data_IF_117517028799
#
_entry.id   IF_117517028799
#
_cell.length_a   1.000
_cell.length_b   1.000
_cell.length_c   1.000
_cell.angle_alpha   90.00
_cell.angle_beta   90.00
_cell.angle_gamma   90.00
#
_symmetry.space_group_name_H-M   'P 1'
#
loop_
_entity.id
_entity.type
_entity.pdbx_description
1 polymer ?
#
# COMPACT_ATOMS: atom_id res chain seq x y z
N UNK A 1 -29.67 -36.91 53.42
CA UNK A 1 -29.16 -37.41 52.05
C UNK A 1 -29.50 -36.87 50.17
N UNK A 2 -28.36 -37.25 49.74
CA UNK A 2 -28.56 -36.88 48.37
C UNK A 2 -28.75 -35.30 47.84
N UNK A 3 -28.35 -34.99 46.68
CA UNK A 3 -27.37 -34.24 47.11
C UNK A 3 -27.25 -32.68 46.15
N UNK A 4 -26.18 -31.80 46.21
CA UNK A 4 -25.94 -30.31 45.52
C UNK A 4 -26.15 -30.88 44.03
N UNK A 5 -26.61 -30.26 43.04
CA UNK A 5 -26.79 -29.84 41.91
C UNK A 5 -26.37 -28.80 41.49
N UNK A 6 -25.20 -28.63 41.03
CA UNK A 6 -23.87 -27.49 40.46
C UNK A 6 -24.67 -27.20 38.91
N UNK A 7 -24.87 -25.97 38.66
CA UNK A 7 -25.00 -25.32 37.64
C UNK A 7 -23.91 -24.96 36.39
N UNK A 8 -23.12 -25.61 35.73
CA UNK A 8 -22.13 -26.01 35.16
C UNK A 8 -22.59 -24.75 33.92
N UNK A 9 -22.47 -23.53 33.83
CA UNK A 9 -22.20 -22.88 33.08
C UNK A 9 -21.47 -23.09 31.87
N UNK A 10 -21.85 -23.90 30.59
CA UNK A 10 -21.37 -24.56 29.81
C UNK A 10 -20.79 -23.38 28.48
N UNK A 11 -19.29 -22.99 28.74
CA UNK A 11 -19.21 -22.20 27.65
C UNK A 11 -18.69 -22.55 26.60
N UNK A 12 -20.17 -21.97 25.59
CA UNK A 12 -19.62 -22.34 24.20
C UNK A 12 -18.17 -22.23 23.48
N UNK A 13 -17.62 -22.71 23.55
CA UNK A 13 -16.27 -22.33 22.21
C UNK A 13 -16.33 -21.89 20.96
N UNK A 14 -15.78 -20.87 21.32
CA UNK A 14 -15.59 -19.39 19.98
C UNK A 14 -14.10 -19.96 19.08
N UNK A 15 -14.83 -21.41 18.27
CA UNK A 15 -13.28 -21.84 17.02
C UNK A 15 -14.33 -22.08 16.74
N UNK A 16 -14.33 -20.49 15.77
CA UNK A 16 -14.92 -20.59 13.95
C UNK A 16 -14.49 -19.73 13.35
N UNK A 17 -13.32 -18.97 13.18
CA UNK A 17 -12.77 -17.91 12.70
C UNK A 17 -10.95 -18.61 12.13
N UNK A 18 -10.67 -19.01 11.96
CA UNK A 18 -9.05 -18.86 11.64
C UNK A 18 -8.36 -20.23 10.83
N UNK A 19 -9.55 -20.58 10.17
CA UNK A 19 -9.74 -21.69 9.57
C UNK A 19 -9.92 -21.29 8.20
N UNK A 20 -10.14 -20.03 7.75
CA UNK A 20 -10.65 -19.40 6.16
C UNK A 20 -9.50 -19.43 5.53
N UNK A 21 -8.06 -19.00 6.20
CA UNK A 21 -7.10 -18.72 5.44
C UNK A 21 -6.04 -19.55 4.97
N UNK A 22 -6.08 -20.79 5.44
CA UNK A 22 -4.91 -22.15 5.61
C UNK A 22 -5.61 -22.29 3.85
N UNK A 23 -6.75 -22.35 3.77
CA UNK A 23 -6.84 -23.44 2.15
C UNK A 23 -6.88 -22.77 0.99
N UNK A 24 -6.26 -21.07 1.30
CA UNK A 24 -6.37 -20.56 0.41
C UNK A 24 -4.84 -20.29 -0.15
N UNK A 25 -3.71 -21.37 0.31
CA UNK A 25 -2.36 -21.21 0.00
C UNK A 25 -1.98 -22.60 -0.72
N UNK A 26 -2.49 -23.91 -0.52
CA UNK A 26 -1.94 -25.26 -0.64
C UNK A 26 -2.00 -25.04 -2.15
N UNK A 27 -2.35 -24.54 -3.24
CA UNK A 27 -3.28 -24.95 -4.56
C UNK A 27 -2.66 -23.80 -5.15
N UNK A 28 -2.53 -22.02 -4.61
CA UNK A 28 -1.81 -20.82 -5.16
C UNK A 28 -1.16 -21.34 -6.38
N UNK A 29 -1.04 -21.53 -7.61
CA UNK A 29 0.30 -21.86 -8.62
C UNK A 29 1.25 -20.73 -8.93
N UNK A 30 0.82 -19.44 -8.09
CA UNK A 30 1.61 -18.25 -7.97
C UNK A 30 2.76 -18.20 -7.30
N UNK A 31 2.57 -19.25 -6.28
CA UNK A 31 3.48 -18.89 -4.81
C UNK A 31 4.94 -19.23 -5.63
N UNK A 32 5.14 -19.93 -6.49
CA UNK A 32 6.63 -20.03 -6.62
C UNK A 32 7.28 -18.68 -7.37
N UNK A 33 6.16 -18.55 -8.77
CA UNK A 33 6.53 -16.73 -8.88
C UNK A 33 6.33 -15.99 -8.30
N UNK A 34 5.69 -15.64 -7.09
CA UNK A 34 5.78 -14.57 -6.15
C UNK A 34 6.96 -14.72 -5.10
N UNK A 35 7.38 -16.00 -4.95
CA UNK A 35 8.42 -16.05 -3.99
C UNK A 35 10.12 -15.55 -5.15
N UNK A 36 9.90 -15.91 -6.77
CA UNK A 36 11.04 -15.21 -7.07
C UNK A 36 11.00 -13.43 -7.31
N UNK A 37 10.08 -12.94 -6.88
CA UNK A 37 9.54 -11.68 -7.13
C UNK A 37 9.87 -11.09 -5.76
N UNK A 38 9.93 -11.79 -4.80
CA UNK A 38 10.18 -10.90 -3.33
C UNK A 38 12.33 -11.16 -3.52
N UNK A 39 12.64 -12.40 -3.63
CA UNK A 39 13.76 -12.68 -3.83
C UNK A 39 14.49 -11.44 -4.73
N UNK A 40 14.21 -11.11 -5.97
CA UNK A 40 14.64 -10.14 -7.05
C UNK A 40 14.27 -8.85 -5.93
N UNK A 41 13.37 -8.55 -5.56
CA UNK A 41 13.04 -7.33 -4.76
C UNK A 41 14.27 -7.00 -3.60
N UNK A 42 14.74 -7.83 -2.81
CA UNK A 42 15.77 -8.14 -1.67
C UNK A 42 16.91 -8.14 -2.68
N UNK A 43 17.13 -8.71 -3.57
CA UNK A 43 18.54 -8.18 -4.25
C UNK A 43 18.74 -6.85 -4.97
N UNK A 44 17.42 -6.37 -4.78
CA UNK A 44 17.42 -4.92 -5.63
C UNK A 44 17.90 -3.85 -4.67
N UNK A 45 17.47 -4.00 -3.01
CA UNK A 45 17.19 -3.81 -1.87
C UNK A 45 18.65 -3.09 -2.13
N UNK A 46 19.23 -4.55 -2.17
CA UNK A 46 21.14 -4.46 -1.82
C UNK A 46 21.72 -3.64 -2.93
N UNK A 47 21.21 -3.40 -4.51
CA UNK A 47 21.60 -3.24 -4.96
C UNK A 47 21.50 -1.44 -5.07
N UNK A 48 20.44 -1.37 -4.57
CA UNK A 48 20.07 0.20 -4.28
C UNK A 48 20.38 1.24 -3.13
N UNK A 49 20.97 0.32 -2.65
CA UNK A 49 21.43 0.72 -0.83
C UNK A 49 21.67 2.36 -0.56
N UNK A 50 22.72 2.49 -2.09
CA UNK A 50 23.63 3.72 -1.52
C UNK A 50 22.52 4.57 -2.34
N UNK A 51 21.53 4.64 -3.02
CA UNK A 51 20.59 5.86 -3.74
C UNK A 51 19.25 5.87 -2.73
N UNK A 52 19.40 4.47 -1.77
CA UNK A 52 17.46 4.92 -0.96
C UNK A 52 17.86 5.05 0.19
N UNK A 53 18.90 4.69 1.02
CA UNK A 53 19.82 4.64 2.01
C UNK A 53 19.29 2.95 2.59
N UNK A 54 18.76 2.18 2.13
CA UNK A 54 17.99 0.88 1.83
C UNK A 54 18.62 -0.59 1.51
N UNK A 55 19.75 -1.09 2.16
CA UNK A 55 20.48 -2.15 2.06
C UNK A 55 19.40 -2.91 1.99
N UNK A 56 18.56 -3.51 3.02
CA UNK A 56 17.52 -4.18 3.35
C UNK A 56 15.97 -3.68 3.80
N UNK A 57 15.30 -4.20 2.95
CA UNK A 57 13.68 -3.90 3.55
C UNK A 57 12.89 -4.46 5.09
N UNK A 58 12.46 -3.78 5.62
CA UNK A 58 11.71 -4.55 7.04
C UNK A 58 11.09 -5.58 6.30
N UNK A 59 11.48 -6.65 7.52
CA UNK A 59 10.55 -8.07 7.68
C UNK A 59 9.19 -8.04 7.01
N UNK A 60 8.41 -6.84 7.75
CA UNK A 60 6.75 -7.03 7.77
C UNK A 60 6.76 -6.54 6.18
N UNK A 61 7.58 -5.36 5.53
CA UNK A 61 7.48 -5.57 4.57
C UNK A 61 7.67 -6.71 3.45
N UNK A 62 8.80 -6.97 3.13
CA UNK A 62 8.47 -8.60 2.70
C UNK A 62 7.67 -9.37 3.03
N UNK A 63 7.25 -9.68 4.48
CA UNK A 63 5.53 -10.56 4.34
C UNK A 63 4.96 -10.36 4.10
N UNK A 64 4.08 -8.90 4.03
CA UNK A 64 3.31 -8.12 2.88
C UNK A 64 3.44 -8.72 1.61
N UNK A 65 4.37 -8.22 0.90
CA UNK A 65 5.03 -8.76 -0.45
C UNK A 65 4.67 -10.33 -0.73
N UNK A 66 4.62 -10.92 0.16
CA UNK A 66 4.92 -12.18 -0.03
C UNK A 66 3.49 -13.06 0.16
N UNK A 67 2.54 -12.24 1.10
CA UNK A 67 0.90 -12.82 1.13
C UNK A 67 0.10 -12.48 0.51
N UNK A 68 0.20 -10.85 -0.23
CA UNK A 68 -0.45 -10.12 -0.75
C UNK A 68 -0.67 -10.90 -2.68
N UNK A 69 -1.68 -11.31 -2.70
CA UNK A 69 -1.78 -11.90 -4.44
C UNK A 69 -2.29 -11.68 -5.32
N UNK A 70 -0.53 -10.35 -5.51
CA UNK A 70 -0.89 -9.03 -6.69
C UNK A 70 -1.53 -9.55 -8.09
N UNK A 71 -1.64 -11.23 -8.58
CA UNK A 71 -2.46 -11.66 -9.59
C UNK A 71 -3.60 -11.25 -9.60
N UNK A 72 -4.28 -11.07 -8.44
CA UNK A 72 -5.59 -10.36 -8.49
C UNK A 72 -5.97 -8.99 -9.11
N UNK A 73 -5.17 -8.02 -8.81
CA UNK A 73 -5.22 -6.99 -8.58
C UNK A 73 -4.66 -6.22 -10.27
N UNK A 74 -4.58 -7.47 -11.21
CA UNK A 74 -4.51 -7.16 -13.10
C UNK A 74 -5.44 -7.61 -13.68
N UNK A 75 -5.29 -6.48 -14.73
CA UNK A 75 -6.92 -7.83 -15.53
C UNK A 75 -6.12 -9.07 -16.23
N UNK A 76 -6.95 -9.87 -16.38
CA UNK A 76 -6.68 -11.14 -16.89
C UNK A 76 -5.90 -11.75 -18.04
N UNK A 77 -5.95 -10.64 -18.98
CA UNK A 77 -4.50 -11.02 -19.72
C UNK A 77 -3.22 -10.52 -19.53
N UNK A 78 -3.28 -9.38 -17.93
CA UNK A 78 -1.66 -9.59 -17.72
C UNK A 78 -1.41 -10.65 -16.40
N UNK A 79 -2.58 -11.42 -15.77
CA UNK A 79 -2.33 -12.21 -15.22
C UNK A 79 -0.78 -13.36 -15.19
N UNK A 80 -0.52 -13.96 -16.51
CA UNK A 80 0.45 -14.42 -16.72
C UNK A 80 1.82 -13.57 -16.43
N UNK A 81 1.85 -12.05 -16.28
CA UNK A 81 3.28 -11.64 -15.92
C UNK A 81 2.84 -10.52 -14.36
N UNK A 82 2.17 -11.40 -13.63
CA UNK A 82 1.56 -10.07 -12.44
C UNK A 82 2.56 -9.83 -11.45
N UNK A 83 3.96 -11.05 -12.02
CA UNK A 83 4.72 -11.11 -10.70
C UNK A 83 6.44 -10.54 -11.26
N UNK A 84 6.29 -10.36 -12.51
CA UNK A 84 7.59 -9.93 -12.79
C UNK A 84 8.01 -8.33 -12.52
N UNK A 85 8.89 -7.71 -12.30
CA UNK A 85 9.52 -6.97 -11.70
C UNK A 85 9.21 -5.43 -12.45
N UNK A 86 7.84 -5.53 -13.18
CA UNK A 86 7.76 -3.98 -14.06
C UNK A 86 6.41 -3.68 -13.61
N UNK A 87 6.11 -2.45 -13.98
CA UNK A 87 4.60 -2.21 -13.87
C UNK A 87 3.77 -2.59 -15.02
N UNK A 88 2.55 -3.10 -14.81
CA UNK A 88 1.30 -3.33 -16.24
C UNK A 88 0.53 -2.90 -15.83
N UNK A 89 -0.35 -2.60 -17.32
CA UNK A 89 -1.64 -1.62 -17.74
C UNK A 89 -2.44 -2.48 -16.48
N UNK A 90 -3.70 -1.89 -16.22
CA UNK A 90 -5.01 -1.70 -15.46
C UNK A 90 -5.92 -0.97 -15.98
N UNK A 91 -6.15 -0.96 -17.30
CA UNK A 91 -6.97 0.08 -18.00
C UNK A 91 -6.84 1.69 -17.49
N UNK A 92 -7.41 2.20 -18.54
CA UNK A 92 -7.65 4.22 -18.09
C UNK A 92 -6.62 4.79 -17.84
N UNK A 93 -5.73 4.17 -19.12
CA UNK A 93 -4.29 4.71 -19.11
C UNK A 93 -3.33 5.06 -17.66
N UNK A 94 -3.80 3.77 -16.99
CA UNK A 94 -3.25 3.68 -15.34
C UNK A 94 -2.70 2.42 -15.46
N UNK A 95 -1.32 2.35 -14.77
CA UNK A 95 -0.43 0.90 -14.20
C UNK A 95 -0.52 0.49 -12.62
N UNK A 96 -0.51 -0.85 -13.12
CA UNK A 96 0.24 -1.35 -11.12
C UNK A 96 1.36 -1.19 -11.19
N UNK A 97 1.94 -0.43 -10.12
CA UNK A 97 3.63 -0.07 -9.94
C UNK A 97 4.40 -0.95 -9.97
N UNK A 98 5.51 -0.72 -10.44
CA UNK A 98 6.61 -2.52 -10.23
C UNK A 98 6.63 -2.59 -8.82
N UNK A 99 6.93 -4.42 -8.60
CA UNK A 99 6.80 -4.76 -7.08
C UNK A 99 8.48 -3.88 -6.66
N UNK A 100 9.11 -3.37 -7.22
CA UNK A 100 10.49 -3.38 -6.16
C UNK A 100 10.00 -1.93 -5.75
N UNK A 101 9.65 -0.87 -6.86
CA UNK A 101 8.92 0.19 -6.28
C UNK A 101 7.68 0.47 -5.16
N UNK A 102 6.79 -0.42 -4.91
CA UNK A 102 5.73 -1.06 -4.02
C UNK A 102 6.78 -1.70 -2.99
N UNK A 103 7.38 -2.20 -3.03
CA UNK A 103 8.02 -2.38 -1.63
C UNK A 103 8.91 -1.14 -0.98
N UNK A 104 9.85 -0.27 -1.88
CA UNK A 104 10.39 0.54 -1.39
C UNK A 104 9.68 1.91 -1.12
N UNK A 105 8.55 1.70 -1.50
CA UNK A 105 7.46 2.88 -1.30
C UNK A 105 6.96 2.60 0.37
N UNK A 106 6.63 1.51 0.70
CA UNK A 106 6.18 1.04 1.35
C UNK A 106 7.27 0.98 2.73
N UNK A 107 8.49 0.73 2.95
CA UNK A 107 9.75 0.44 3.55
C UNK A 107 9.98 2.09 3.99
N UNK A 108 10.20 3.17 3.15
CA UNK A 108 10.74 4.32 3.22
C UNK A 108 9.52 4.89 4.12
N UNK A 109 7.89 4.91 4.24
CA UNK A 109 6.82 4.97 5.08
C UNK A 109 6.91 4.30 6.23
N UNK A 110 7.57 3.55 6.52
CA UNK A 110 8.05 3.12 7.76
C UNK A 110 6.71 2.35 8.64
N UNK A 111 5.52 2.09 8.30
CA UNK A 111 4.45 1.76 8.57
C UNK A 111 4.45 0.61 9.31
N UNK A 112 3.51 1.12 10.67
CA UNK A 112 3.48 0.21 11.72
C UNK A 112 1.37 -0.61 11.98
N UNK A 113 2.20 -1.45 12.80
CA UNK A 113 0.50 -1.94 13.56
C UNK A 113 -0.91 -0.94 13.70
N UNK A 114 -0.10 0.70 14.22
CA UNK A 114 -1.56 1.22 14.62
C UNK A 114 -0.98 2.19 13.82
N UNK A 115 -0.75 2.64 12.78
CA UNK A 115 -0.69 3.42 11.94
C UNK A 115 -2.06 4.04 10.86
N UNK A 116 -2.55 4.99 10.41
CA UNK A 116 -3.30 5.50 9.65
C UNK A 116 -2.86 5.90 8.67
N UNK A 117 -3.03 5.44 8.12
CA UNK A 117 -2.38 5.64 6.30
C UNK A 117 -3.22 6.35 5.39
N UNK A 118 -3.05 7.37 4.52
CA UNK A 118 -3.52 7.76 2.99
C UNK A 118 -2.60 7.38 2.17
N UNK A 119 -3.36 7.04 0.96
CA UNK A 119 -2.87 6.49 -0.54
C UNK A 119 -3.96 7.41 -1.01
N UNK A 120 -2.97 8.17 -2.58
CA UNK A 120 -3.23 8.61 -3.23
C UNK A 120 -2.99 8.13 -4.69
N UNK A 121 -4.13 7.47 -5.47
CA UNK A 121 -4.25 6.99 -6.48
C UNK A 121 -3.50 5.51 -6.23
N UNK A 122 -5.59 5.04 -5.76
CA UNK A 122 -5.93 3.88 -5.65
C UNK A 122 -5.30 2.74 -6.61
N UNK A 123 -5.43 3.16 -7.98
CA UNK A 123 -5.49 2.61 -9.08
C UNK A 123 -6.27 1.04 -9.10
N UNK A 124 -5.32 -0.09 -8.64
CA UNK A 124 -5.84 -1.49 -8.34
C UNK A 124 -6.27 -1.84 -7.62
N UNK A 125 -5.85 -1.09 -6.28
CA UNK A 125 -5.95 -1.34 -4.79
C UNK A 125 -4.46 -1.93 -4.47
N UNK A 126 -3.40 -2.81 -5.09
CA UNK A 126 -2.59 -3.62 -4.89
C UNK A 126 -1.42 -2.97 -3.36
N UNK A 127 -1.43 -1.43 -3.78
CA UNK A 127 -0.61 -0.91 -3.05
C UNK A 127 -1.61 -0.86 -1.70
N UNK A 128 -2.67 -0.50 -1.68
CA UNK A 128 -3.52 -0.58 -0.59
C UNK A 128 -3.92 -1.15 0.31
N UNK A 129 -3.96 -2.73 -0.24
CA UNK A 129 -3.64 -4.30 0.29
C UNK A 129 -2.85 -4.21 1.05
N UNK A 130 -0.93 -3.75 0.10
CA UNK A 130 0.56 -3.74 1.25
C UNK A 130 -0.35 -3.42 2.07
N UNK A 131 -0.01 -2.04 2.32
CA UNK A 131 -0.24 -1.21 3.21
C UNK A 131 -0.95 -1.63 4.95
N UNK A 132 -2.65 -2.32 4.35
CA UNK A 132 -3.36 -3.04 5.13
C UNK A 132 -2.98 -4.02 5.77
N UNK A 133 -1.67 -5.15 5.56
CA UNK A 133 -1.14 -5.64 6.01
C UNK A 133 -0.41 -5.25 7.15
N UNK A 134 0.40 -3.98 7.37
CA UNK A 134 0.75 -3.28 8.23
C UNK A 134 0.05 -2.89 8.97
N UNK A 135 -0.64 -1.58 8.31
CA UNK A 135 -1.65 -0.45 9.24
C UNK A 135 -2.35 -0.72 10.01
N UNK A 136 -3.30 0.32 10.87
CA UNK A 136 -4.53 -0.22 11.47
C UNK A 136 -5.06 0.28 10.45
N UNK A 137 -5.17 1.06 9.74
CA UNK A 137 -6.19 1.81 8.96
C UNK A 137 -5.36 2.19 7.81
N UNK A 138 -6.21 2.04 6.34
CA UNK A 138 -6.10 2.75 5.36
C UNK A 138 -7.04 3.34 4.81
N UNK A 139 -6.25 4.82 4.31
CA UNK A 139 -7.54 5.61 3.53
C UNK A 139 -6.84 5.36 1.78
N UNK A 140 -7.71 5.53 0.88
CA UNK A 140 -6.82 5.69 -0.37
C UNK A 140 -8.35 6.13 -1.42
N UNK A 141 -7.74 7.23 -2.17
CA UNK A 141 -8.52 8.10 -3.28
C UNK A 141 -7.96 7.86 -4.30
N UNK A 142 -9.06 7.62 -5.32
CA UNK A 142 -8.59 7.45 -6.87
C UNK A 142 -9.47 8.24 -7.81
N UNK A 143 -9.13 9.30 -8.77
CA UNK A 143 -9.67 10.30 -9.36
C UNK A 143 -10.38 9.80 -10.49
N UNK A 144 -10.65 8.83 -10.86
CA UNK A 144 -10.95 8.01 -11.86
C UNK A 144 -12.22 6.57 -11.64
N UNK A 145 -12.71 7.33 -11.74
CA UNK A 145 -14.37 6.58 -11.03
C UNK A 145 -14.84 5.41 -11.18
N UNK A 146 -14.64 4.74 -12.55
CA UNK A 146 -14.35 3.50 -12.60
C UNK A 146 -13.26 2.37 -11.77
N UNK A 147 -12.06 2.79 -11.66
CA UNK A 147 -11.26 1.93 -11.37
C UNK A 147 -11.35 2.48 -9.66
N UNK A 148 -11.89 3.31 -9.51
CA UNK A 148 -12.47 3.91 -7.25
C UNK A 148 -13.35 2.91 -7.20
N UNK A 149 -14.10 2.27 -8.20
CA UNK A 149 -15.31 1.61 -7.90
C UNK A 149 -14.85 -0.18 -8.37
N UNK A 150 -14.30 -0.44 -8.94
CA UNK A 150 -13.52 -1.92 -9.12
C UNK A 150 -12.72 -2.29 -8.10
N UNK A 151 -11.24 -0.96 -7.54
CA UNK A 151 -10.57 -1.03 -6.40
C UNK A 151 -10.92 -1.37 -5.43
N UNK A 152 -12.27 -0.38 -5.44
CA UNK A 152 -13.07 -0.90 -3.72
C UNK A 152 -14.12 -2.01 -3.87
N UNK A 153 -14.48 -2.68 -4.80
CA UNK A 153 -14.70 -3.84 -4.35
C UNK A 153 -14.12 -4.89 -5.10
N UNK A 154 -12.96 -4.99 -5.52
CA UNK A 154 -11.78 -6.03 -5.51
C UNK A 154 -11.38 -6.02 -3.83
N UNK A 155 -11.03 -4.78 -2.94
CA UNK A 155 -10.31 -4.91 -2.01
C UNK A 155 -11.61 -5.38 -0.73
N UNK A 156 -12.91 -4.94 -0.96
CA UNK A 156 -14.06 -5.83 0.13
C UNK A 156 -14.18 -7.47 -0.21
N UNK A 157 -13.75 -7.75 -1.78
CA UNK A 157 -14.01 -8.96 -1.92
C UNK A 157 -12.87 -10.24 -1.34
N UNK A 158 -11.91 -9.49 -1.71
CA UNK A 158 -10.55 -10.12 -1.01
C UNK A 158 -10.33 -9.58 0.68
N UNK A 159 -11.13 -9.35 1.07
CA UNK A 159 -11.19 -9.46 2.25
C UNK A 159 -10.66 -8.25 3.30
N UNK A 160 -9.97 -7.07 2.70
CA UNK A 160 -8.91 -6.17 3.35
C UNK A 160 -10.21 -4.89 3.93
N UNK A 161 -10.68 -5.40 4.68
CA UNK A 161 -11.48 -4.76 5.89
C UNK A 161 -11.18 -3.35 6.96
N UNK A 162 -9.50 -3.04 6.92
CA UNK A 162 -9.06 -2.23 6.99
C UNK A 162 -8.56 -0.98 6.51
N UNK A 163 -9.23 -1.34 4.48
CA UNK A 163 -9.13 -0.34 3.57
C UNK A 163 -10.48 0.19 3.19
N UNK A 164 -10.46 1.57 3.44
CA UNK A 164 -11.90 2.17 2.69
C UNK A 164 -10.95 2.82 1.58
N UNK A 165 -11.96 2.92 0.48
CA UNK A 165 -11.64 3.52 -0.77
C UNK A 165 -12.38 4.45 -0.89
N UNK A 166 -12.29 5.79 -1.32
CA UNK A 166 -13.15 6.91 -2.21
C UNK A 166 -12.83 7.29 -3.27
N UNK A 167 -14.06 7.96 -4.12
CA UNK A 167 -13.27 8.71 -5.80
C UNK A 167 -13.02 10.00 -5.16
N UNK A 168 -12.07 10.52 -5.34
CA UNK A 168 -11.80 12.26 -4.91
C UNK A 168 -10.60 12.87 -5.49
N UNK A 169 -10.80 13.78 -5.94
CA UNK A 169 -9.26 14.73 -6.28
C UNK A 169 -8.32 14.60 -4.60
N UNK A 170 -7.19 13.47 -5.51
CA UNK A 170 -5.97 13.23 -3.99
C UNK A 170 -5.52 14.65 -3.72
N UNK A 171 -5.10 15.79 -4.53
CA UNK A 171 -4.63 16.62 -4.25
C UNK A 171 -4.65 17.63 -3.14
N UNK A 172 -6.48 17.11 -2.23
CA UNK A 172 -6.71 17.69 -1.42
C UNK A 172 -6.49 16.85 -0.37
N UNK A 173 -6.36 15.88 -0.56
CA UNK A 173 -6.34 14.89 0.60
C UNK A 173 -7.56 14.02 0.69
N UNK A 174 -7.34 13.70 2.36
CA UNK A 174 -8.92 13.40 3.18
C UNK A 174 -8.78 13.75 4.58
N UNK A 175 -8.99 14.75 5.01
CA UNK A 175 -9.13 15.70 5.96
C UNK A 175 -9.76 14.93 7.38
N UNK A 176 -11.01 13.77 6.95
CA UNK A 176 -12.09 13.62 7.26
C UNK A 176 -11.23 12.53 8.56
N UNK A 177 -10.30 11.91 8.21
CA UNK A 177 -9.35 10.96 8.64
C UNK A 177 -8.13 11.04 9.33
N UNK A 178 -7.99 12.30 8.59
CA UNK A 178 -6.29 12.68 9.27
C UNK A 178 -6.44 12.93 10.95
N UNK A 179 -5.29 13.58 11.34
CA UNK A 179 -3.91 13.45 10.22
C UNK A 179 -3.14 12.08 10.46
N UNK A 180 -2.64 11.76 9.59
CA UNK A 180 -1.97 10.76 9.17
C UNK A 180 -0.56 10.17 9.70
N UNK A 181 0.11 9.34 10.20
CA UNK A 181 1.13 8.51 9.89
C UNK A 181 1.93 8.48 9.03
N UNK A 182 1.53 7.95 7.94
CA UNK A 182 2.12 8.01 6.93
C UNK A 182 1.28 8.31 5.58
N UNK A 183 1.67 8.98 4.59
CA UNK A 183 1.00 9.47 2.86
C UNK A 183 1.79 9.14 1.83
N UNK A 184 1.28 7.87 1.33
CA UNK A 184 2.04 7.67 -0.11
C UNK A 184 1.30 8.41 -1.44
N UNK A 185 1.80 8.72 -2.26
CA UNK A 185 1.34 9.07 -3.65
C UNK A 185 1.64 8.51 -4.69
N UNK A 186 0.87 7.48 -5.10
CA UNK A 186 1.25 6.55 -6.09
C UNK A 186 1.23 7.46 -7.97
N UNK A 187 1.06 8.56 -7.74
CA UNK A 187 1.09 9.27 -9.28
C UNK A 187 2.01 10.85 -8.97
N UNK A 188 2.88 11.04 -10.13
CA UNK A 188 3.65 11.90 -10.00
C UNK A 188 2.93 13.55 -10.02
N UNK A 189 3.43 13.72 -8.39
CA UNK A 189 3.05 15.75 -8.94
C UNK A 189 3.77 16.29 -8.89
N UNK A 190 3.54 17.62 -9.48
CA UNK A 190 4.17 18.67 -10.00
C UNK A 190 5.08 19.74 -9.14
N UNK A 191 4.48 19.27 -7.81
CA UNK A 191 5.07 19.86 -6.83
C UNK A 191 4.66 18.89 -5.31
N UNK A 192 5.13 18.89 -4.63
CA UNK A 192 4.11 18.15 -3.36
C UNK A 192 3.14 19.20 -3.15
N UNK A 193 2.16 18.74 -2.71
CA UNK A 193 0.58 19.40 -2.58
C UNK A 193 0.34 19.70 -0.72
N UNK A 194 0.61 20.99 -0.58
CA UNK A 194 0.34 21.80 0.73
C UNK A 194 -0.74 20.98 1.48
N UNK A 195 -2.01 21.11 1.13
CA UNK A 195 -2.60 19.66 1.96
C UNK A 195 -2.41 18.66 2.15
N UNK A 196 -1.68 17.70 1.47
CA UNK A 196 -1.11 16.88 2.15
C UNK A 196 -0.11 17.21 3.29
N UNK A 197 0.88 17.22 3.09
CA UNK A 197 1.88 18.03 4.23
C UNK A 197 1.15 18.44 5.56
N UNK A 198 0.15 19.40 5.35
CA UNK A 198 -1.22 19.89 6.63
C UNK A 198 -1.37 18.63 7.61
N UNK A 199 -2.24 17.62 6.52
CA UNK A 199 -2.57 16.37 7.08
C UNK A 199 -1.33 15.32 7.22
N UNK A 200 -0.25 15.24 7.59
CA UNK A 200 0.60 15.05 7.80
C UNK A 200 1.10 14.70 9.56
N UNK A 201 0.93 13.98 10.23
CA UNK A 201 1.34 14.22 11.88
C UNK A 201 2.61 14.42 11.82
N UNK A 202 2.88 15.26 13.23
CA UNK A 202 4.13 15.47 13.73
C UNK A 202 5.08 13.76 13.83
N UNK A 203 6.07 13.36 13.22
CA UNK A 203 6.78 12.31 13.22
C UNK A 203 6.56 11.51 11.98
N UNK A 204 5.69 12.29 10.98
CA UNK A 204 5.15 11.16 9.85
C UNK A 204 6.15 11.50 9.02
N UNK A 205 5.45 10.50 8.04
CA UNK A 205 6.81 10.10 6.77
C UNK A 205 5.39 10.48 5.55
N UNK A 206 6.28 11.14 4.57
CA UNK A 206 5.34 11.01 3.06
C UNK A 206 6.47 10.65 2.12
N UNK A 207 5.88 9.55 1.30
CA UNK A 207 6.19 9.05 -0.02
C UNK A 207 5.66 9.24 -1.56
N UNK A 208 6.29 10.20 -2.54
CA UNK A 208 5.89 10.89 -3.27
C UNK A 208 6.63 10.73 -4.65
N UNK A 209 6.37 10.67 -5.19
CA UNK A 209 7.04 10.65 -7.08
C UNK A 209 6.30 12.51 -7.23
N UNK A 210 7.98 12.92 -7.48
CA UNK A 210 7.72 14.72 -7.95
C UNK A 210 8.30 15.06 -8.93
N UNK A 211 7.89 15.69 -9.96
CA UNK A 211 8.44 16.38 -10.99
C UNK A 211 7.59 16.59 -12.11
N UNK A 212 7.87 17.93 -12.84
CA UNK A 212 7.37 18.83 -13.69
C UNK A 212 7.09 17.49 -14.92
N UNK A 213 5.65 18.29 -15.92
CA UNK A 213 4.87 17.59 -16.90
C UNK A 213 6.73 16.86 -17.72
N UNK A 214 6.96 15.82 -18.26
CA UNK A 214 7.72 15.50 -19.51
C UNK A 214 9.27 15.93 -19.08
N UNK A 215 9.54 15.88 -17.41
CA UNK A 215 10.83 15.52 -16.73
C UNK A 215 10.91 14.52 -16.30
N UNK A 216 12.44 13.90 -15.73
CA UNK A 216 12.76 13.34 -14.78
C UNK A 216 11.76 13.54 -13.61
N UNK A 217 11.61 12.34 -12.94
CA UNK A 217 10.49 12.41 -11.79
C UNK A 217 11.64 12.11 -10.77
N UNK A 218 11.61 12.41 -9.24
CA UNK A 218 12.38 11.63 -8.58
C UNK A 218 11.37 11.26 -7.54
N UNK A 219 11.37 9.77 -6.36
CA UNK A 219 10.94 9.79 -5.64
C UNK A 219 11.37 10.39 -4.38
N UNK A 220 10.70 11.37 -3.72
CA UNK A 220 10.67 12.06 -2.50
C UNK A 220 10.58 11.50 -1.34
N UNK A 221 11.19 11.15 -0.08
CA UNK A 221 10.48 11.11 1.10
C UNK A 221 10.65 12.00 1.71
N UNK A 222 9.94 12.45 2.14
CA UNK A 222 9.30 13.65 3.49
C UNK A 222 9.08 13.18 4.88
N UNK A 223 9.63 13.90 5.60
CA UNK A 223 9.79 13.68 7.05
C UNK A 223 8.98 14.65 7.87
N UNK A 224 7.80 14.93 8.52
CA UNK A 224 7.94 15.72 9.41
C UNK A 224 8.00 15.77 10.60
N UNK A 225 8.97 16.56 11.46
CA UNK A 225 9.64 16.13 12.69
C UNK A 225 8.60 16.94 13.37
N UNK A 226 9.07 16.22 15.01
CA UNK A 226 7.86 16.59 16.36
C UNK A 226 7.80 18.21 16.25
N UNK A 227 8.81 18.63 15.98
CA UNK A 227 8.33 20.02 15.93
C UNK A 227 7.63 21.11 14.78
N UNK A 228 7.52 20.24 13.52
CA UNK A 228 6.60 20.68 12.62
C UNK A 228 7.43 21.03 11.62
N UNK A 229 8.48 21.13 11.27
CA UNK A 229 9.55 21.48 10.48
C UNK A 229 9.55 20.34 9.55
N UNK A 230 9.64 20.28 8.34
CA UNK A 230 9.34 19.39 6.98
C UNK A 230 10.84 19.12 6.28
N UNK A 231 11.62 18.38 6.59
CA UNK A 231 12.59 17.70 6.01
C UNK A 231 12.02 16.67 4.37
N UNK A 232 13.07 17.45 3.35
CA UNK A 232 13.02 16.33 2.00
C UNK A 232 13.96 15.69 1.73
N UNK A 233 14.05 14.88 1.03
CA UNK A 233 15.13 14.00 0.66
C UNK A 233 14.68 13.31 -0.65
N UNK A 234 15.52 13.12 -1.88
CA UNK A 234 15.57 12.67 -3.14
C UNK A 234 15.84 11.61 -3.20
N UNK A 235 15.19 10.43 -3.17
CA UNK A 235 15.64 8.79 -3.16
C UNK A 235 15.97 8.78 -4.20
N UNK A 236 15.54 8.71 -5.60
CA UNK A 236 15.77 7.38 -6.81
C UNK A 236 15.13 8.39 -7.51
N UNK A 237 15.35 8.29 -9.20
CA UNK A 237 14.50 8.43 -10.34
C UNK A 237 13.58 7.35 -10.61
N UNK A 238 11.90 7.80 -10.99
CA UNK A 238 11.25 7.23 -11.24
C UNK A 238 10.69 7.40 -12.38
N UNK A 239 9.20 6.78 -12.56
CA UNK A 239 8.48 7.07 -13.71
C UNK A 239 7.02 6.66 -13.12
N UNK A 240 6.32 7.61 -12.89
CA UNK A 240 4.81 7.22 -12.52
C UNK A 240 4.03 8.33 -13.61
N UNK A 241 2.61 7.51 -13.48
CA UNK A 241 1.69 8.29 -14.34
C UNK A 241 1.06 9.77 -13.73
N UNK A 242 0.70 10.63 -14.29
CA UNK A 242 0.46 12.11 -13.53
C UNK A 242 -0.32 12.23 -12.59
N UNK A 243 -0.25 12.36 -11.27
CA UNK A 243 -1.21 13.11 -10.85
C UNK A 243 -1.88 14.09 -11.26
N UNK A 244 -3.13 13.97 -11.58
CA UNK A 244 -4.57 14.73 -11.88
C UNK A 244 -5.21 15.45 -11.09
N UNK A 245 -5.66 16.88 -11.11
CA UNK A 245 -6.22 17.32 -10.06
C UNK A 245 -5.86 18.68 -9.48
N UNK A 246 -6.30 19.01 -8.85
CA UNK A 246 -5.75 20.33 -7.91
C UNK A 246 -6.16 21.56 -8.22
N UNK A 247 -7.00 22.12 -9.10
CA UNK A 247 -8.08 22.82 -9.32
C UNK A 247 -8.14 23.21 -11.25
#
# INVERSE_FOLDING_TARGET
>A
MKPVMLLTRILAPAIALALASAGLHADDPFVPLRDAMVREIANMSSATRDDTGRAEFAAPVMAAMARVPRHRFVPPDEVPYAYENRPLPIGYGQTISQPYIVALMTDLAQVGPGDVVLEIGTGSGYQAAILAELAQAVYTMEIIEPLAVQAGERLGRLGYAKVQARLGDGYHGWPEHGPYDAILVTAAASHVPPPLIAQLKAGGRMVIPVGAPFMVQYLLLIEKTGDGSVSTRQVLPVSFVPLVGGG
#
